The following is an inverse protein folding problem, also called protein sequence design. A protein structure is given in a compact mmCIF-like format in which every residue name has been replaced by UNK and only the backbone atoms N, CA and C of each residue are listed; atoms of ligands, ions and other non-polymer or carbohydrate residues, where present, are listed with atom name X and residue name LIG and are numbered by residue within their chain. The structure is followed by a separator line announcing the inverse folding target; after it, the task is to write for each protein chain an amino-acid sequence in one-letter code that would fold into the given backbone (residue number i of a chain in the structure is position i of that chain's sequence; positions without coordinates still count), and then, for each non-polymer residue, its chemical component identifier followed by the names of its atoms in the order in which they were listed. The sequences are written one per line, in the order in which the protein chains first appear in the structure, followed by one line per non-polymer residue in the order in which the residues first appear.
data_IF_069668676601
#
_entry.id   IF_069668676601
#
_cell.length_a   1.000
_cell.length_b   1.000
_cell.length_c   1.000
_cell.angle_alpha   90.00
_cell.angle_beta   90.00
_cell.angle_gamma   90.00
#
_symmetry.space_group_name_H-M   'P 1'
#
loop_
_entity.id
_entity.type
_entity.pdbx_description
1 polymer ?
#
# COMPACT_ATOMS: atom_id res chain seq x y z
N UNK A 1 -10.05 2.02 -9.13
CA UNK A 1 -8.91 0.91 -8.53
C UNK A 1 -9.20 1.03 -7.29
N UNK A 2 -9.26 0.42 -6.28
CA UNK A 2 -9.72 0.64 -5.06
C UNK A 2 -7.81 0.90 -4.10
N UNK A 3 -8.30 2.43 -3.44
CA UNK A 3 -6.84 2.79 -2.86
C UNK A 3 -6.47 1.86 -2.20
N UNK A 4 -6.67 1.07 -1.42
CA UNK A 4 -6.42 0.19 -0.78
C UNK A 4 -5.24 -0.78 -0.94
N UNK A 5 -5.12 -1.62 -2.17
CA UNK A 5 -4.61 -2.05 -3.14
C UNK A 5 -2.83 -1.73 -3.56
N UNK A 6 -3.40 -0.71 -3.89
CA UNK A 6 -2.22 0.65 -4.19
C UNK A 6 -1.08 0.68 -2.82
N UNK A 7 -1.94 0.96 -1.44
CA UNK A 7 -1.11 1.33 -0.87
C UNK A 7 -0.29 0.34 -0.32
N UNK A 8 -0.55 -1.05 -0.77
CA UNK A 8 -0.32 -2.12 -0.15
C UNK A 8 1.13 -2.45 -0.92
N UNK A 9 0.85 -2.58 -1.80
CA UNK A 9 2.34 -1.91 -3.07
C UNK A 9 3.20 -1.48 -2.92
N UNK A 10 3.38 0.01 -2.04
CA UNK A 10 3.76 0.52 -2.06
C UNK A 10 4.56 0.41 -0.44
N UNK A 11 4.07 0.01 0.29
CA UNK A 11 4.75 -0.45 1.19
C UNK A 11 5.84 -1.94 1.35
N UNK A 12 5.29 -2.62 0.00
CA UNK A 12 6.27 -3.56 -0.12
C UNK A 12 7.65 -3.09 -1.42
N UNK A 13 7.18 -2.38 -2.32
CA UNK A 13 8.61 -1.64 -2.95
C UNK A 13 9.14 -0.65 -2.11
N UNK A 14 8.37 0.24 -0.95
CA UNK A 14 9.36 1.44 -0.36
C UNK A 14 9.81 0.81 1.12
N UNK A 15 9.09 -0.66 1.46
CA UNK A 15 9.37 -0.86 2.95
C UNK A 15 10.86 -0.90 3.33
N UNK A 16 11.61 -1.83 2.35
CA UNK A 16 12.83 -1.85 2.84
C UNK A 16 14.13 -1.50 2.07
N UNK A 17 14.15 -1.36 0.68
CA UNK A 17 15.65 -1.61 0.27
C UNK A 17 16.16 -1.42 -1.03
N UNK A 18 15.13 -1.52 -1.99
CA UNK A 18 15.84 -1.12 -3.42
C UNK A 18 15.83 0.04 -4.36
N UNK A 19 14.83 0.78 -4.63
CA UNK A 19 15.07 1.68 -5.05
C UNK A 19 15.45 2.60 -4.57
N UNK A 20 14.99 3.27 -3.11
CA UNK A 20 15.41 4.34 -2.31
C UNK A 20 16.69 4.29 -1.49
N UNK A 21 17.57 3.45 -1.41
CA UNK A 21 18.71 3.00 -0.76
C UNK A 21 20.19 3.92 -0.74
N UNK A 22 19.79 4.71 -1.54
CA UNK A 22 21.31 5.28 -2.09
C UNK A 22 21.07 6.95 -2.15
N UNK A 23 19.16 6.90 -2.17
CA UNK A 23 18.70 8.45 -2.72
C UNK A 23 19.17 9.10 -1.07
N UNK A 24 20.12 10.49 -1.56
CA UNK A 24 19.85 11.43 -0.68
C UNK A 24 19.82 12.73 -0.89
N UNK A 25 18.60 13.22 -1.20
CA UNK A 25 18.34 14.23 -1.53
C UNK A 25 18.78 16.20 -0.59
N UNK A 26 19.83 16.43 -1.11
CA UNK A 26 20.23 17.48 -0.43
C UNK A 26 19.25 18.68 0.36
N UNK A 27 17.95 18.44 -0.04
CA UNK A 27 16.63 19.37 0.39
C UNK A 27 15.56 18.65 0.68
N UNK A 28 15.12 18.75 1.69
CA UNK A 28 13.58 18.24 1.95
C UNK A 28 12.57 18.45 0.70
N UNK A 29 12.35 19.08 -0.14
CA UNK A 29 12.07 19.74 -1.45
C UNK A 29 12.19 19.36 -2.53
N UNK A 30 13.41 18.92 -2.46
CA UNK A 30 14.19 18.69 -3.96
C UNK A 30 13.92 17.18 -4.42
N UNK A 31 13.01 17.37 -5.80
CA UNK A 31 12.53 15.98 -6.44
C UNK A 31 13.41 15.46 -6.77
N UNK A 32 13.67 14.20 -6.76
CA UNK A 32 14.53 13.04 -7.34
C UNK A 32 13.53 11.68 -7.84
N UNK A 33 14.17 11.50 -8.76
CA UNK A 33 13.63 10.10 -9.93
C UNK A 33 13.87 9.14 -8.93
N UNK A 34 13.01 8.26 -8.28
CA UNK A 34 12.71 7.20 -7.81
C UNK A 34 13.61 5.87 -9.12
N UNK A 35 14.68 5.23 -8.63
CA UNK A 35 15.46 4.12 -9.65
C UNK A 35 14.68 3.57 -9.40
N UNK A 36 14.66 2.40 -10.97
CA UNK A 36 14.70 0.91 -10.81
C UNK A 36 12.85 0.45 -11.30
N UNK A 37 12.10 1.61 -11.08
CA UNK A 37 10.92 1.52 -11.28
C UNK A 37 10.47 1.64 -13.14
N UNK A 38 9.63 0.82 -13.18
CA UNK A 38 9.12 0.64 -14.78
C UNK A 38 8.99 2.09 -15.22
N UNK A 39 8.19 3.34 -14.40
CA UNK A 39 7.65 4.38 -14.78
C UNK A 39 8.80 5.59 -14.15
N UNK A 40 8.75 6.64 -14.72
CA UNK A 40 9.45 7.71 -14.23
C UNK A 40 8.75 8.32 -13.19
N UNK A 41 8.78 8.11 -11.65
CA UNK A 41 8.60 8.98 -10.33
C UNK A 41 8.99 9.80 -9.73
N UNK A 42 9.16 10.82 -9.47
CA UNK A 42 9.29 11.58 -8.78
C UNK A 42 8.77 11.95 -7.16
N UNK A 43 9.92 11.43 -6.40
CA UNK A 43 9.47 12.43 -4.95
C UNK A 43 10.27 13.43 -4.56
N UNK A 44 9.66 14.09 -3.61
CA UNK A 44 10.35 14.41 -2.56
C UNK A 44 10.59 13.87 -1.54
N UNK A 45 11.89 14.32 -0.35
CA UNK A 45 12.26 13.83 0.90
C UNK A 45 10.73 13.62 1.82
N UNK A 46 10.11 14.51 1.68
CA UNK A 46 9.15 15.08 2.45
C UNK A 46 7.59 13.71 2.48
N UNK A 47 7.40 13.17 0.81
CA UNK A 47 6.64 12.79 0.22
C UNK A 47 7.07 10.72 0.87
N UNK A 48 8.55 10.85 1.40
CA UNK A 48 8.71 9.03 1.42
C UNK A 48 8.18 8.78 2.99
N UNK A 49 7.71 7.32 2.77
CA UNK A 49 6.94 6.78 3.40
C UNK A 49 7.90 7.13 4.86
N UNK A 50 6.98 6.25 6.03
CA UNK A 50 8.22 6.38 7.58
C UNK A 50 8.93 5.76 7.23
N UNK A 51 8.88 4.33 6.36
CA UNK A 51 9.85 3.63 6.63
C UNK A 51 10.91 3.64 5.49
N UNK A 52 10.90 4.75 4.80
CA UNK A 52 12.05 4.82 3.39
C UNK A 52 12.27 6.22 4.04
N UNK A 53 12.26 7.06 4.97
CA UNK A 53 12.87 8.11 5.15
C UNK A 53 13.49 7.89 6.16
N UNK A 54 15.01 8.74 5.59
CA UNK A 54 16.08 8.35 6.81
C UNK A 54 15.99 9.26 8.19
N UNK A 55 15.12 10.91 7.73
CA UNK A 55 15.28 11.41 9.14
C UNK A 55 14.71 10.77 10.42
N UNK A 56 13.66 9.36 10.17
CA UNK A 56 12.85 9.18 11.19
C UNK A 56 13.64 7.86 11.86
N UNK A 57 14.83 8.41 12.80
CA UNK A 57 15.67 7.86 13.11
C UNK A 57 14.87 6.26 13.98
N UNK A 58 14.05 6.75 14.87
CA UNK A 58 13.33 5.72 15.47
C UNK A 58 12.69 4.57 14.87
N UNK A 59 12.61 4.33 14.17
CA UNK A 59 12.21 3.40 12.68
C UNK A 59 13.67 2.33 12.18
N UNK A 60 14.68 2.73 12.29
CA UNK A 60 16.07 2.09 11.79
C UNK A 60 16.06 0.39 12.26
N UNK A 61 15.84 -0.10 13.46
CA UNK A 61 16.17 -0.70 13.63
C UNK A 61 15.26 -1.73 13.66
N UNK A 62 13.50 -1.57 13.27
CA UNK A 62 12.48 -2.07 12.72
C UNK A 62 13.20 -2.25 11.30
N UNK A 63 13.63 -1.47 10.49
CA UNK A 63 13.92 -1.66 9.14
C UNK A 63 14.74 -3.17 9.07
N UNK A 64 15.93 -2.83 9.81
CA UNK A 64 17.44 -3.75 9.76
C UNK A 64 16.54 -5.09 10.02
N UNK A 65 15.74 -5.18 11.06
CA UNK A 65 15.05 -6.65 11.25
C UNK A 65 14.29 -6.78 10.19
N UNK A 66 13.49 -6.02 9.35
CA UNK A 66 12.49 -6.69 8.27
C UNK A 66 13.36 -6.85 7.61
N UNK A 67 14.17 -6.50 7.27
CA UNK A 67 15.68 -6.80 6.04
C UNK A 67 15.95 -8.12 6.05
N UNK A 68 16.16 -8.67 7.26
CA UNK A 68 16.78 -9.13 7.88
C UNK A 68 16.38 -10.68 7.61
N UNK A 69 15.11 -11.15 8.15
CA UNK A 69 13.59 -11.80 7.69
C UNK A 69 13.42 -12.00 6.42
N UNK A 70 13.60 -11.07 5.25
CA UNK A 70 13.38 -10.76 4.24
C UNK A 70 14.13 -11.73 3.34
N UNK A 71 15.58 -11.28 3.74
CA UNK A 71 16.32 -12.08 2.96
C UNK A 71 16.60 -14.15 3.69
N UNK A 72 15.91 -14.26 4.81
CA UNK A 72 15.50 -15.39 5.51
C UNK A 72 14.53 -16.47 4.52
N UNK A 73 13.49 -15.62 4.09
CA UNK A 73 11.96 -15.98 3.65
C UNK A 73 12.31 -16.87 2.10
N UNK A 74 11.64 -17.77 2.11
CA UNK A 74 11.41 -18.47 0.71
C UNK A 74 11.26 -17.34 -0.36
N UNK A 75 10.08 -16.85 0.13
CA UNK A 75 9.53 -15.51 -1.03
C UNK A 75 8.56 -14.86 -0.98
N UNK A 76 7.91 -14.20 -1.89
CA UNK A 76 6.91 -12.98 -1.36
C UNK A 76 5.27 -13.30 -1.46
N UNK A 77 4.75 -13.59 -0.94
CA UNK A 77 3.26 -13.55 -1.27
C UNK A 77 2.38 -12.13 -1.21
N UNK A 78 1.97 -11.79 -2.25
CA UNK A 78 1.40 -10.51 -2.47
C UNK A 78 -0.29 -10.16 -2.81
N UNK A 79 -0.70 -9.17 -1.96
CA UNK A 79 -2.02 -9.22 -2.24
C UNK A 79 -2.30 -8.51 -3.41
N UNK A 80 -2.18 -8.80 -4.73
CA UNK A 80 -2.60 -8.16 -5.80
C UNK A 80 -2.78 -9.61 -6.85
N UNK A 81 -2.79 -8.49 -7.85
CA UNK A 81 -2.82 -9.88 -9.15
C UNK A 81 -1.76 -9.07 -10.48
N UNK A 82 -1.56 -9.61 -11.41
CA UNK A 82 -0.47 -9.48 -12.28
C UNK A 82 -1.01 -8.89 -13.36
N UNK A 83 -2.39 -8.84 -13.69
CA UNK A 83 -2.44 -7.64 -14.43
C UNK A 83 -2.85 -6.42 -14.04
N UNK A 84 -2.78 -6.36 -12.44
CA UNK A 84 -2.68 -5.04 -12.18
C UNK A 84 -1.77 -3.84 -12.55
N UNK A 85 -0.26 -5.04 -12.12
CA UNK A 85 0.84 -3.88 -11.93
C UNK A 85 2.10 -5.11 -12.59
N UNK A 86 1.60 -5.53 -14.31
CA UNK A 86 2.69 -6.07 -14.52
C UNK A 86 4.08 -5.97 -14.54
N UNK A 87 4.12 -4.74 -15.23
CA UNK A 87 5.97 -4.60 -15.39
C UNK A 87 6.25 -4.50 -13.74
N UNK A 88 5.64 -3.97 -13.09
CA UNK A 88 6.05 -3.71 -11.43
C UNK A 88 6.46 -5.19 -10.82
N UNK A 89 5.36 -6.03 -10.79
CA UNK A 89 5.86 -7.36 -10.64
C UNK A 89 6.72 -8.41 -11.16
N UNK A 90 6.91 -8.02 -12.48
CA UNK A 90 7.79 -8.47 -13.06
C UNK A 90 9.36 -7.79 -12.65
N UNK A 91 9.65 -6.79 -12.36
CA UNK A 91 10.70 -6.25 -11.91
C UNK A 91 10.82 -6.58 -10.38
N UNK A 92 10.04 -6.64 -9.35
CA UNK A 92 10.11 -7.07 -8.17
C UNK A 92 10.70 -8.52 -8.10
N UNK A 93 9.94 -9.05 -9.04
CA UNK A 93 10.09 -11.07 -8.98
C UNK A 93 11.66 -10.81 -9.69
N UNK A 94 12.03 -9.90 -10.51
CA UNK A 94 13.83 -9.96 -10.97
C UNK A 94 14.51 -9.81 -9.36
N UNK A 95 14.03 -8.65 -8.87
CA UNK A 95 14.90 -8.46 -7.77
C UNK A 95 14.57 -9.33 -6.43
N UNK A 96 13.69 -9.93 -6.40
CA UNK A 96 13.15 -11.18 -5.61
C UNK A 96 13.66 -12.69 -5.55
N UNK A 97 14.41 -12.84 -7.04
CA UNK A 97 15.07 -14.58 -7.69
C UNK A 97 13.43 -15.08 -7.87
N UNK A 98 12.72 -14.61 -8.55
CA UNK A 98 11.67 -15.07 -9.36
C UNK A 98 10.26 -15.82 -8.12
N UNK A 99 10.59 -15.55 -6.46
CA UNK A 99 9.76 -16.41 -5.42
C UNK A 99 8.53 -15.73 -5.50
N UNK A 100 8.18 -14.91 -6.36
CA UNK A 100 6.71 -14.03 -5.90
C UNK A 100 5.49 -14.68 -6.37
N UNK A 101 4.78 -14.84 -5.67
CA UNK A 101 2.89 -15.05 -5.73
C UNK A 101 2.15 -14.06 -5.35
N UNK A 102 1.39 -13.13 -6.78
CA UNK A 102 0.22 -12.56 -6.90
C UNK A 102 -1.39 -13.62 -6.57
N UNK A 103 -1.55 -13.31 -5.22
CA UNK A 103 -3.13 -14.33 -4.65
C UNK A 103 -4.43 -13.22 -4.70
N UNK A 104 -3.99 -11.97 -4.98
CA UNK A 104 -4.95 -10.71 -5.02
C UNK A 104 -5.92 -10.79 -5.94
N UNK A 105 -7.08 -9.77 -5.82
CA UNK A 105 -7.40 -9.06 -4.07
C UNK A 105 -8.10 -10.15 -3.47
N UNK A 106 -7.39 -10.80 -2.30
CA UNK A 106 -7.78 -11.67 -0.97
C UNK A 106 -9.06 -11.75 -0.46
N UNK A 107 -9.70 -10.23 -0.34
CA UNK A 107 -11.00 -9.49 -0.16
C UNK A 107 -11.64 -10.52 -0.96
N UNK A 108 -11.82 -11.09 -2.13
CA UNK A 108 -12.85 -11.76 -3.10
C UNK A 108 -12.84 -13.24 -2.22
N UNK A 109 -11.98 -13.77 -1.64
CA UNK A 109 -12.13 -14.72 -1.10
C UNK A 109 -12.79 -15.22 -0.22
N UNK A 110 -13.70 -13.80 0.14
CA UNK A 110 -14.73 -14.05 1.49
C UNK A 110 -16.14 -14.26 0.66
N UNK A 111 -16.66 -15.27 0.58
CA UNK A 111 -17.86 -15.18 0.09
C UNK A 111 -19.19 -15.23 1.11
N UNK A 112 -18.77 -15.07 2.17
CA UNK A 112 -20.37 -15.86 3.21
C UNK A 112 -20.36 -14.65 3.62
N UNK A 113 -21.47 -13.82 4.28
CA UNK A 113 -21.75 -12.70 4.80
C UNK A 113 -20.92 -12.39 6.43
N UNK A 114 -20.99 -13.96 7.47
CA UNK A 114 -20.59 -13.99 8.33
C UNK A 114 -19.26 -12.90 8.32
N UNK A 115 -18.41 -13.48 7.46
CA UNK A 115 -16.84 -13.14 7.22
C UNK A 115 -16.48 -11.67 6.80
N UNK A 116 -17.44 -11.14 6.43
CA UNK A 116 -17.80 -10.00 5.68
C UNK A 116 -18.07 -8.77 7.62
N UNK A 117 -18.68 -9.28 8.36
CA UNK A 117 -19.38 -8.72 9.18
C UNK A 117 -17.99 -8.42 10.37
N UNK A 118 -17.50 -9.39 10.25
CA UNK A 118 -15.83 -9.47 11.35
C UNK A 118 -15.08 -8.40 11.02
N UNK A 119 -15.24 -8.48 10.15
CA UNK A 119 -13.78 -6.76 9.46
C UNK A 119 -14.75 -6.03 9.33
N UNK A 120 -14.60 -5.44 10.47
CA UNK A 120 -14.94 -3.84 11.06
C UNK A 120 -15.73 -3.91 12.52
N UNK A 121 -15.88 -2.21 12.85
CA UNK A 121 -16.31 -2.36 13.82
C UNK A 121 -18.13 -1.86 13.64
N UNK A 122 -18.85 -2.47 14.54
CA UNK A 122 -20.69 -2.62 14.11
C UNK A 122 -21.18 -1.09 13.77
N UNK A 123 -21.26 -0.86 12.35
CA UNK A 123 -22.30 0.41 12.08
C UNK A 123 -22.47 1.26 12.81
N UNK A 124 -22.54 2.36 13.09
CA UNK A 124 -23.24 3.07 13.67
C UNK A 124 -24.26 3.69 13.19
N UNK A 125 -24.48 3.25 11.89
CA UNK A 125 -25.89 3.72 11.07
C UNK A 125 -26.08 2.25 10.27
N UNK A 126 -26.89 2.62 10.17
CA UNK A 126 -28.29 0.96 9.52
C UNK A 126 -27.54 1.13 8.02
N UNK A 127 -26.79 -0.09 7.74
CA UNK A 127 -26.47 -0.46 6.61
C UNK A 127 -27.20 -0.44 5.23
N UNK A 128 -28.85 -0.65 5.54
CA UNK A 128 -29.91 -0.92 4.58
C UNK A 128 -30.28 1.33 4.36
N UNK A 129 -30.26 1.90 5.47
CA UNK A 129 -30.41 3.55 5.06
C UNK A 129 -29.55 3.77 4.23
N UNK A 130 -28.12 3.76 3.92
CA UNK A 130 -27.54 4.16 3.21
C UNK A 130 -27.13 3.61 2.12
N UNK A 131 -27.79 2.23 1.46
CA UNK A 131 -28.12 1.75 0.39
C UNK A 131 -29.20 1.93 -0.60
N UNK A 132 -30.24 2.07 0.40
CA UNK A 132 -31.89 3.05 0.07
C UNK A 132 -31.19 4.74 -0.46
N UNK A 133 -30.48 5.50 0.16
CA UNK A 133 -30.16 6.42 -0.06
C UNK A 133 -29.65 6.26 -1.43
N UNK A 134 -28.57 5.75 -1.52
CA UNK A 134 -27.50 5.46 -2.72
C UNK A 134 -28.82 5.14 -4.12
N UNK A 135 -29.83 4.40 -4.21
CA UNK A 135 -30.47 3.94 -4.87
C UNK A 135 -31.67 5.57 -5.75
N UNK A 136 -31.49 6.57 -5.06
CA UNK A 136 -31.77 7.49 -5.28
C UNK A 136 -31.63 8.43 -5.73
N UNK A 137 -30.48 8.44 -6.19
CA UNK A 137 -29.50 9.44 -6.68
C UNK A 137 -28.98 8.85 -8.12
N UNK A 138 -28.90 9.91 -8.71
CA UNK A 138 -28.23 9.95 -10.42
C UNK A 138 -26.76 8.75 -10.54
N UNK A 139 -26.62 7.94 -11.55
CA UNK A 139 -25.41 7.43 -11.88
C UNK A 139 -24.29 8.33 -11.78
N UNK A 140 -22.91 7.86 -10.87
CA UNK A 140 -22.11 8.27 -11.00
C UNK A 140 -21.84 10.25 -10.43
N UNK A 141 -22.77 10.31 -9.72
CA UNK A 141 -22.92 11.83 -8.84
C UNK A 141 -22.36 11.97 -7.33
N UNK A 142 -22.51 10.70 -6.86
CA UNK A 142 -22.11 10.55 -5.35
C UNK A 142 -20.32 10.36 -5.42
N UNK A 143 -20.01 10.80 -4.43
CA UNK A 143 -18.56 10.46 -3.74
C UNK A 143 -18.53 9.78 -2.72
N UNK A 144 -17.53 8.68 -2.30
CA UNK A 144 -17.52 8.10 -1.44
C UNK A 144 -16.37 8.56 -0.37
N UNK A 145 -15.89 8.53 0.59
CA UNK A 145 -14.74 9.30 1.52
C UNK A 145 -14.57 8.20 2.19
N UNK A 146 -13.50 7.75 2.66
CA UNK A 146 -13.62 6.84 3.99
C UNK A 146 -11.92 6.73 4.32
N UNK A 147 -11.88 7.48 5.51
CA UNK A 147 -10.05 7.52 5.84
C UNK A 147 -9.68 6.31 6.30
N UNK A 148 -10.54 5.03 6.55
CA UNK A 148 -10.18 3.96 7.82
C UNK A 148 -10.24 3.88 8.84
N UNK A 149 -10.40 3.22 9.89
CA UNK A 149 -10.12 3.07 11.33
C UNK A 149 -9.01 3.54 11.83
N UNK A 150 -8.28 3.31 11.50
CA UNK A 150 -6.49 3.55 11.38
C UNK A 150 -5.92 5.34 11.37
N UNK A 151 -7.50 6.39 10.88
CA UNK A 151 -6.66 7.67 10.57
C UNK A 151 -6.95 8.43 11.72
N UNK A 152 -5.62 8.81 12.28
CA UNK A 152 -5.33 10.00 13.49
C UNK A 152 -5.03 10.97 13.26
N UNK A 153 -6.02 11.96 13.15
CA UNK A 153 -5.29 13.21 12.96
C UNK A 153 -4.42 14.14 14.31
N UNK A 154 -3.50 13.57 14.04
CA UNK A 154 -2.43 14.59 15.18
C UNK A 154 -2.42 15.57 14.49
N UNK A 155 -3.03 16.72 15.05
CA UNK A 155 -2.79 17.97 14.81
C UNK A 155 -2.09 18.43 15.66
N UNK A 156 -1.00 18.74 15.75
CA UNK A 156 -0.09 18.98 16.74
C UNK A 156 0.99 20.29 15.73
#
# INVERSE_FOLDING_TARGET
MEPVVFLYFCHIIYGPTWCLRNIKPSRSQEYFVVPNLPDRIELTKAQLPGFANPSLSGLNNIREKIREAEKSTYGTVANTFEELESEYVKEYQKAKGNKVWCIGPVLLCNKDKLDKVERGTKFAIDTHHCLNWLDWQQSRTVVYVCLGSLSHQALS
#
